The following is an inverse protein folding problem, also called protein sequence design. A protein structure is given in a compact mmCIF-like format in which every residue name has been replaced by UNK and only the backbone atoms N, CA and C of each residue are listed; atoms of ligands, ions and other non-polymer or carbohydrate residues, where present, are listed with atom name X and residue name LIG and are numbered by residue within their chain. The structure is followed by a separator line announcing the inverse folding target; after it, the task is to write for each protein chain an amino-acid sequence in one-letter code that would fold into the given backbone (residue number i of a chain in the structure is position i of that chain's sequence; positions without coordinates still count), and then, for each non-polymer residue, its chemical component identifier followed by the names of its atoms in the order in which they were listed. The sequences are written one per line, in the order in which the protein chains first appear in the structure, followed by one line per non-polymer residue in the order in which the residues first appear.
data_IF_099978746360
#
_entry.id   IF_099978746360
#
_cell.length_a   1.000
_cell.length_b   1.000
_cell.length_c   1.000
_cell.angle_alpha   90.00
_cell.angle_beta   90.00
_cell.angle_gamma   90.00
#
_symmetry.space_group_name_H-M   'P 1'
#
loop_
_entity.id
_entity.type
_entity.pdbx_description
1 polymer ?
#
# COMPACT_ATOMS: atom_id res chain seq x y z
N UNK A 1 -2.42 89.52 -6.35
CA UNK A 1 -2.97 89.25 -7.63
C UNK A 1 -2.48 88.26 -8.40
N UNK A 2 -3.46 87.68 -9.01
CA UNK A 2 -3.76 86.61 -10.15
C UNK A 2 -3.32 85.13 -8.81
N UNK A 3 -4.31 84.36 -8.69
CA UNK A 3 -4.69 83.04 -8.44
C UNK A 3 -4.91 81.85 -10.13
N UNK A 4 -3.93 81.09 -9.81
CA UNK A 4 -4.11 80.13 -10.69
C UNK A 4 -4.51 79.02 -10.52
N UNK A 5 -5.69 78.45 -10.46
CA UNK A 5 -5.98 76.98 -10.12
C UNK A 5 -5.33 75.79 -10.83
N UNK A 6 -5.00 75.08 -10.13
CA UNK A 6 -4.91 73.60 -11.22
C UNK A 6 -5.11 72.77 -11.12
N UNK A 7 -6.36 72.22 -11.82
CA UNK A 7 -7.07 70.68 -11.74
C UNK A 7 -6.21 69.61 -12.21
N UNK A 8 -5.93 68.96 -11.00
CA UNK A 8 -5.52 67.61 -11.09
C UNK A 8 -6.66 66.47 -11.77
N UNK A 9 -6.57 66.20 -12.78
CA UNK A 9 -7.77 65.07 -13.29
C UNK A 9 -7.13 63.66 -12.99
N UNK A 10 -7.76 63.16 -11.99
CA UNK A 10 -7.38 61.69 -11.57
C UNK A 10 -8.07 60.63 -12.75
N UNK A 11 -7.19 60.03 -13.41
CA UNK A 11 -7.58 58.97 -14.62
C UNK A 11 -7.69 57.96 -13.30
N UNK A 12 -9.03 57.65 -13.28
CA UNK A 12 -9.17 55.77 -12.68
C UNK A 12 -9.78 54.82 -13.58
N UNK A 13 -8.42 53.68 -13.75
CA UNK A 13 -7.99 52.90 -14.37
C UNK A 13 -9.12 51.84 -13.84
N UNK A 14 -10.08 51.33 -14.37
CA UNK A 14 -11.02 50.39 -13.66
C UNK A 14 -10.09 49.09 -15.04
N UNK A 15 -9.20 48.42 -13.80
CA UNK A 15 -9.30 47.22 -14.10
C UNK A 15 -10.00 46.01 -14.16
N UNK A 16 -10.56 45.69 -15.21
CA UNK A 16 -11.62 44.65 -15.60
C UNK A 16 -10.58 43.26 -15.48
N UNK A 17 -10.93 42.52 -14.00
CA UNK A 17 -10.60 41.74 -13.72
C UNK A 17 -11.78 40.49 -14.39
N UNK A 18 -11.11 39.77 -15.35
CA UNK A 18 -11.57 38.93 -16.45
C UNK A 18 -11.65 37.78 -15.02
N UNK A 19 -12.68 37.53 -14.61
CA UNK A 19 -13.04 36.32 -14.05
C UNK A 19 -13.09 35.20 -15.03
N UNK A 20 -11.92 34.27 -15.61
CA UNK A 20 -12.43 33.17 -16.58
C UNK A 20 -13.37 32.60 -16.33
N UNK A 21 -14.32 32.41 -16.98
CA UNK A 21 -15.38 31.00 -16.68
C UNK A 21 -14.81 29.81 -16.56
N UNK A 22 -14.64 29.54 -14.97
CA UNK A 22 -14.66 27.90 -14.60
C UNK A 22 -14.90 27.07 -15.50
N UNK A 23 -14.22 26.77 -16.23
CA UNK A 23 -14.84 26.07 -17.29
C UNK A 23 -15.63 24.56 -15.95
N UNK A 24 -16.51 24.39 -16.02
CA UNK A 24 -17.10 23.15 -15.46
C UNK A 24 -16.94 21.52 -16.20
N UNK A 25 -15.61 21.19 -15.73
CA UNK A 25 -14.83 20.20 -16.05
C UNK A 25 -15.56 18.44 -15.76
N UNK A 26 -15.82 17.73 -16.47
CA UNK A 26 -16.13 16.81 -16.35
C UNK A 26 -15.47 15.89 -15.21
N UNK A 27 -16.65 15.62 -14.43
CA UNK A 27 -16.38 14.78 -12.96
C UNK A 27 -16.91 13.31 -13.57
N UNK A 28 -15.96 12.85 -13.43
CA UNK A 28 -16.35 11.18 -13.07
C UNK A 28 -16.55 10.62 -11.60
N UNK A 29 -17.72 10.10 -11.45
CA UNK A 29 -17.93 9.71 -10.23
C UNK A 29 -17.36 8.09 -9.73
N UNK A 30 -17.15 7.66 -8.86
CA UNK A 30 -16.38 6.70 -8.39
C UNK A 30 -16.90 4.93 -8.80
N UNK A 31 -18.43 4.95 -8.89
CA UNK A 31 -19.19 4.09 -9.37
C UNK A 31 -18.85 3.43 -11.28
N UNK A 32 -17.88 4.15 -11.74
CA UNK A 32 -17.83 4.11 -13.09
C UNK A 32 -17.08 3.35 -13.47
N UNK A 33 -17.61 2.34 -14.80
CA UNK A 33 -17.20 0.76 -14.86
C UNK A 33 -15.62 0.73 -15.78
N UNK A 34 -15.29 1.99 -15.71
CA UNK A 34 -14.07 2.15 -16.53
C UNK A 34 -13.03 2.32 -15.34
N UNK A 35 -13.23 2.46 -14.14
CA UNK A 35 -12.28 2.46 -12.75
C UNK A 35 -11.90 1.06 -12.60
N UNK A 36 -10.63 1.62 -12.69
CA UNK A 36 -10.44 -0.27 -11.79
C UNK A 36 -9.50 -0.20 -10.57
N UNK A 37 -10.03 -0.83 -9.34
CA UNK A 37 -9.77 -0.83 -7.76
C UNK A 37 -9.42 -1.70 -7.74
N UNK A 38 -7.72 -2.01 -7.36
CA UNK A 38 -6.84 -3.09 -6.74
C UNK A 38 -6.83 -3.03 -5.25
N UNK A 39 -6.91 -4.17 -4.26
CA UNK A 39 -6.56 -4.73 -3.02
C UNK A 39 -8.26 -4.54 -2.10
N UNK A 40 -8.21 -4.66 -0.73
CA UNK A 40 -9.38 -4.57 -0.03
C UNK A 40 -10.03 -3.30 0.05
N UNK A 41 -10.70 -3.01 -0.68
CA UNK A 41 -11.74 -1.47 -0.50
C UNK A 41 -12.73 -1.95 0.05
N UNK A 42 -13.29 -0.88 0.88
CA UNK A 42 -14.91 -1.23 1.19
C UNK A 42 -15.52 -0.24 -0.06
N UNK A 43 -16.28 -1.08 -0.56
CA UNK A 43 -17.14 -0.44 -1.84
C UNK A 43 -18.67 -0.81 -1.41
N UNK A 44 -19.27 -1.16 -0.07
CA UNK A 44 -20.20 -0.69 0.50
C UNK A 44 -21.26 0.51 0.13
N UNK A 45 -20.85 1.68 -0.43
CA UNK A 45 -21.07 2.48 -0.89
C UNK A 45 -20.31 2.59 -1.90
N UNK A 46 -20.66 2.51 -3.55
CA UNK A 46 -19.99 2.35 -4.86
C UNK A 46 -19.70 3.85 -5.20
N UNK A 47 -20.17 4.26 -4.50
CA UNK A 47 -19.98 6.47 -4.58
C UNK A 47 -19.03 6.86 -3.91
N UNK A 48 -18.68 5.97 -2.97
CA UNK A 48 -17.90 6.80 -1.90
C UNK A 48 -16.97 5.21 -1.56
N UNK A 49 -15.92 4.69 -2.15
CA UNK A 49 -15.00 3.42 -1.97
C UNK A 49 -14.08 3.83 -0.91
N UNK A 50 -14.08 2.94 0.33
CA UNK A 50 -12.41 3.74 1.23
C UNK A 50 -11.88 3.13 1.25
N UNK A 51 -10.43 3.19 0.84
CA UNK A 51 -8.88 2.91 0.80
C UNK A 51 -8.40 3.09 1.89
N UNK A 52 -8.33 2.08 2.65
CA UNK A 52 -7.09 2.07 4.04
C UNK A 52 -6.24 1.47 4.06
N UNK A 53 -5.85 0.29 3.40
CA UNK A 53 -4.55 -0.79 3.64
C UNK A 53 -3.44 0.03 2.41
N UNK A 54 -2.34 -0.52 3.03
CA UNK A 54 -1.12 0.12 2.02
C UNK A 54 -1.34 -0.78 0.64
N UNK A 55 -1.02 0.34 -0.39
CA UNK A 55 -0.87 -0.21 -1.96
C UNK A 55 -2.35 -0.34 -2.67
N UNK A 56 -3.45 -0.01 -1.65
CA UNK A 56 -4.85 0.31 -2.46
C UNK A 56 -4.82 1.00 -3.61
N UNK A 57 -5.24 0.71 -4.77
CA UNK A 57 -5.36 1.39 -6.02
C UNK A 57 -6.20 1.93 -6.73
N UNK A 58 -6.06 3.15 -7.26
CA UNK A 58 -7.32 3.07 -8.28
C UNK A 58 -6.18 3.48 -9.88
N UNK A 59 -7.30 2.86 -10.77
CA UNK A 59 -6.48 2.97 -12.22
C UNK A 59 -7.27 3.17 -13.43
N UNK A 60 -7.40 3.57 -14.28
CA UNK A 60 -7.98 4.04 -15.47
C UNK A 60 -6.92 4.79 -16.59
N UNK A 61 -7.74 5.27 -17.72
CA UNK A 61 -7.34 5.28 -18.81
C UNK A 61 -8.44 6.70 -19.35
N UNK A 62 -7.72 7.79 -19.46
CA UNK A 62 -8.54 8.79 -19.73
C UNK A 62 -8.39 9.94 -21.10
N UNK A 63 -9.34 10.22 -21.59
CA UNK A 63 -8.79 11.52 -22.64
C UNK A 63 -8.59 12.97 -22.16
N UNK A 64 -8.12 13.98 -22.75
CA UNK A 64 -8.25 14.94 -21.82
C UNK A 64 -6.69 15.73 -21.19
N UNK A 65 -6.62 16.91 -21.29
CA UNK A 65 -5.39 17.37 -21.19
C UNK A 65 -5.31 17.96 -19.35
N UNK A 66 -5.92 17.44 -18.60
CA UNK A 66 -6.14 17.80 -17.09
C UNK A 66 -6.72 16.47 -16.52
N UNK A 67 -6.25 16.16 -15.02
CA UNK A 67 -6.53 15.03 -13.97
C UNK A 67 -6.64 15.79 -12.93
N UNK A 68 -7.64 15.95 -12.29
CA UNK A 68 -7.71 16.38 -11.05
C UNK A 68 -8.38 14.64 -9.90
N UNK A 69 -8.14 14.89 -8.79
CA UNK A 69 -8.59 13.91 -8.08
C UNK A 69 -8.86 14.29 -6.44
N UNK A 70 -10.63 13.84 -6.71
CA UNK A 70 -11.26 14.18 -5.53
C UNK A 70 -11.28 12.89 -4.60
N UNK A 71 -10.23 13.63 -2.98
CA UNK A 71 -10.21 12.92 -2.18
C UNK A 71 -10.84 13.20 -0.43
N UNK A 72 -11.21 12.63 0.29
CA UNK A 72 -11.54 13.13 1.57
C UNK A 72 -10.97 11.97 2.74
N UNK A 73 -9.82 12.71 3.04
CA UNK A 73 -8.55 12.13 3.93
C UNK A 73 -9.60 12.41 5.40
N UNK A 74 -9.49 11.11 5.80
CA UNK A 74 -9.72 11.26 7.53
C UNK A 74 -8.83 12.22 8.74
N UNK A 75 -6.98 11.97 8.73
CA UNK A 75 -6.76 12.63 9.00
C UNK A 75 -6.21 13.35 9.14
N UNK A 76 -5.48 13.83 7.31
CA UNK A 76 -4.47 14.43 6.97
C UNK A 76 -3.06 13.77 7.08
N UNK A 77 -3.17 12.69 6.88
CA UNK A 77 -2.06 12.28 7.28
C UNK A 77 -1.70 10.97 6.12
N UNK A 78 -2.53 10.96 4.87
CA UNK A 78 -2.34 10.00 4.01
C UNK A 78 -1.47 10.20 2.66
N UNK A 79 -0.26 9.45 2.28
CA UNK A 79 -0.04 10.33 0.65
C UNK A 79 0.17 8.99 0.23
N UNK A 80 0.03 9.46 -1.05
CA UNK A 80 -0.44 8.94 -2.23
C UNK A 80 0.90 8.61 -4.02
N UNK A 81 0.84 7.85 -4.56
CA UNK A 81 1.62 8.09 -5.41
C UNK A 81 0.83 7.95 -6.42
N UNK A 82 0.97 9.44 -7.31
CA UNK A 82 0.11 9.13 -9.11
C UNK A 82 0.78 9.07 -10.05
N UNK A 83 1.03 7.98 -10.75
CA UNK A 83 1.11 7.87 -12.04
C UNK A 83 0.62 8.60 -13.15
N UNK A 84 1.32 8.79 -14.09
CA UNK A 84 0.60 9.26 -15.61
C UNK A 84 1.41 8.34 -16.54
N UNK A 85 0.51 7.77 -17.30
CA UNK A 85 1.11 7.22 -18.47
C UNK A 85 2.22 6.45 -18.20
N UNK A 86 2.39 5.34 -16.85
CA UNK A 86 3.13 4.64 -17.05
C UNK A 86 4.38 5.13 -16.61
N UNK A 87 4.75 6.21 -16.36
CA UNK A 87 6.35 6.98 -15.88
C UNK A 87 6.21 6.76 -14.32
N UNK A 88 6.74 5.57 -13.79
CA UNK A 88 7.22 4.97 -12.59
C UNK A 88 8.13 5.63 -11.91
N UNK A 89 9.03 6.72 -12.56
CA UNK A 89 10.29 7.20 -12.32
C UNK A 89 9.96 8.27 -12.11
N UNK A 90 8.70 9.02 -12.40
CA UNK A 90 8.50 10.67 -11.63
C UNK A 90 7.15 10.33 -11.27
N UNK A 91 6.48 9.96 -10.40
CA UNK A 91 5.41 9.38 -9.24
C UNK A 91 4.75 11.20 -8.95
N UNK A 92 3.73 11.82 -9.17
CA UNK A 92 3.43 12.99 -8.31
C UNK A 92 3.01 12.46 -7.15
N UNK A 93 3.86 12.92 -5.81
CA UNK A 93 3.29 12.23 -4.54
C UNK A 93 2.37 13.39 -4.28
N UNK A 94 1.67 12.62 -3.70
CA UNK A 94 0.08 13.97 -2.75
C UNK A 94 0.42 14.07 -1.40
N UNK A 95 0.55 14.45 -0.35
CA UNK A 95 0.26 14.59 0.78
C UNK A 95 -1.06 15.24 0.79
N UNK A 96 -2.23 14.76 1.54
CA UNK A 96 -3.40 14.92 2.12
C UNK A 96 -3.32 15.68 2.97
N UNK A 97 -4.49 16.76 2.97
CA UNK A 97 -5.44 17.33 3.67
C UNK A 97 -6.19 16.39 4.71
N UNK A 98 -6.72 16.73 5.73
CA UNK A 98 -8.14 16.19 6.42
C UNK A 98 -9.18 16.53 5.57
N UNK A 99 -10.25 15.69 5.43
CA UNK A 99 -11.30 15.73 4.71
C UNK A 99 -11.05 16.48 3.40
N UNK A 100 -12.39 16.45 2.52
CA UNK A 100 -12.34 16.58 1.09
C UNK A 100 -11.75 17.57 0.53
N UNK A 101 -11.08 17.49 -0.55
CA UNK A 101 -10.06 17.90 -1.36
C UNK A 101 -9.90 17.43 -2.65
N UNK A 102 -9.96 18.60 -3.77
CA UNK A 102 -9.46 17.89 -5.08
C UNK A 102 -8.24 18.43 -5.79
N UNK A 103 -7.25 17.28 -5.90
CA UNK A 103 -5.65 17.61 -6.18
C UNK A 103 -5.85 17.61 -7.82
N UNK A 104 -5.26 18.95 -8.12
CA UNK A 104 -4.84 18.68 -9.73
C UNK A 104 -3.30 18.23 -9.70
N UNK A 105 -3.50 17.18 -10.29
CA UNK A 105 -2.32 16.15 -10.59
C UNK A 105 -1.66 16.50 -11.97
N UNK A 106 -2.47 16.92 -12.97
CA UNK A 106 -1.89 17.09 -14.55
C UNK A 106 -3.00 18.15 -15.08
N UNK A 107 -2.36 19.40 -15.76
CA UNK A 107 -2.61 20.14 -16.43
C UNK A 107 -1.79 20.81 -17.25
N UNK A 108 -2.55 20.68 -19.06
CA UNK A 108 -1.70 20.77 -20.17
C UNK A 108 -1.35 19.46 -20.61
N UNK A 109 -1.24 18.01 -20.65
CA UNK A 109 -0.90 17.01 -21.34
C UNK A 109 -1.41 17.22 -22.92
N UNK A 110 -0.49 16.65 -23.30
CA UNK A 110 -0.76 16.36 -24.48
C UNK A 110 -2.56 16.20 -24.97
N UNK A 111 -3.20 16.40 -25.85
CA UNK A 111 -4.71 15.87 -26.77
C UNK A 111 -4.13 14.18 -26.81
N UNK A 112 -4.73 13.60 -26.30
CA UNK A 112 -4.72 12.16 -26.66
C UNK A 112 -5.49 11.07 -25.69
N UNK A 113 -4.89 9.59 -25.39
CA UNK A 113 -5.14 8.94 -24.43
C UNK A 113 -4.14 9.40 -23.35
N UNK A 114 -4.97 9.14 -22.31
CA UNK A 114 -3.73 9.37 -21.29
C UNK A 114 -4.40 7.69 -20.09
N UNK A 115 -3.14 7.63 -19.53
CA UNK A 115 -3.45 6.64 -18.36
C UNK A 115 -3.28 7.00 -16.73
N UNK A 116 -3.34 6.85 -15.62
CA UNK A 116 -3.25 7.24 -14.34
C UNK A 116 -3.36 5.91 -13.73
N UNK A 117 -2.29 5.94 -12.81
CA UNK A 117 -2.73 4.83 -11.22
C UNK A 117 -2.34 5.57 -10.27
N UNK A 118 -3.08 5.89 -8.76
CA UNK A 118 -3.03 6.07 -7.91
C UNK A 118 -2.75 5.10 -6.65
N UNK A 119 -2.26 5.06 -6.02
CA UNK A 119 -1.76 4.10 -4.83
C UNK A 119 -1.33 4.73 -3.95
N UNK A 120 -2.30 4.28 -2.86
CA UNK A 120 -1.59 4.02 -1.60
C UNK A 120 -0.38 4.29 -0.80
N UNK A 121 0.32 5.05 -0.23
CA UNK A 121 1.80 4.91 0.52
C UNK A 121 1.41 4.14 1.76
N UNK A 122 0.48 4.67 2.85
CA UNK A 122 0.81 4.66 3.95
C UNK A 122 -0.12 3.46 4.32
N UNK A 123 0.28 3.22 5.94
CA UNK A 123 -0.71 1.84 6.21
C UNK A 123 -2.01 3.08 6.73
N UNK A 124 -2.52 1.47 7.61
CA UNK A 124 -3.73 2.36 8.12
C UNK A 124 -3.78 3.05 9.52
N UNK A 125 -2.50 3.29 9.76
CA UNK A 125 -2.14 3.53 10.84
C UNK A 125 -2.78 5.51 10.58
N UNK A 126 -2.12 5.73 9.43
CA UNK A 126 -2.23 7.33 8.90
C UNK A 126 -3.78 7.23 8.75
N UNK A 127 -4.39 6.51 8.76
CA UNK A 127 -6.11 6.62 8.66
C UNK A 127 -6.66 6.13 6.93
N UNK A 128 -7.92 5.76 7.02
CA UNK A 128 -8.48 6.01 5.56
C UNK A 128 -8.91 6.78 4.81
N UNK A 129 -8.76 6.87 3.50
CA UNK A 129 -9.16 7.84 2.22
C UNK A 129 -10.08 7.41 1.84
N UNK A 130 -11.15 8.28 1.54
CA UNK A 130 -12.46 8.01 0.53
C UNK A 130 -12.38 8.49 -0.69
N UNK A 131 -12.09 7.97 -2.03
CA UNK A 131 -12.39 8.07 -3.09
C UNK A 131 -13.58 8.54 -3.60
N UNK A 132 -13.77 10.20 -4.31
CA UNK A 132 -14.80 10.93 -4.55
C UNK A 132 -14.91 11.50 -6.07
N UNK A 133 -13.76 10.10 -6.96
CA UNK A 133 -13.91 10.71 -8.57
C UNK A 133 -12.71 11.56 -8.80
N UNK A 134 -12.92 12.00 -9.82
CA UNK A 134 -12.07 12.42 -10.91
C UNK A 134 -12.75 14.07 -11.59
N UNK A 135 -11.90 15.14 -11.56
CA UNK A 135 -12.43 16.08 -12.57
C UNK A 135 -11.53 15.94 -13.92
N UNK A 136 -11.76 15.91 -15.09
CA UNK A 136 -11.35 16.09 -16.11
C UNK A 136 -12.29 17.03 -17.18
N UNK A 137 -10.93 17.67 -18.02
CA UNK A 137 -11.11 18.85 -18.90
C UNK A 137 -12.99 18.64 -19.76
N UNK A 138 -13.33 20.02 -19.95
CA UNK A 138 -14.81 19.83 -20.23
C UNK A 138 -14.68 18.93 -21.96
N UNK A 139 -15.78 17.60 -22.27
CA UNK A 139 -15.96 17.11 -23.08
C UNK A 139 -14.35 15.92 -23.10
N UNK A 140 -13.74 15.61 -21.63
CA UNK A 140 -13.12 14.43 -21.64
C UNK A 140 -14.01 13.04 -20.68
N UNK A 141 -13.42 12.11 -20.59
CA UNK A 141 -14.16 10.83 -20.19
C UNK A 141 -13.04 10.07 -19.84
N UNK A 142 -13.54 9.22 -19.26
CA UNK A 142 -12.90 7.61 -19.27
C UNK A 142 -12.84 6.57 -20.43
N UNK A 143 -11.61 6.16 -20.30
CA UNK A 143 -11.57 5.29 -21.86
C UNK A 143 -11.50 3.84 -21.44
N UNK A 144 -11.86 2.73 -22.28
CA UNK A 144 -11.51 1.46 -21.72
C UNK A 144 -10.35 0.98 -21.03
N UNK A 145 -10.46 0.64 -19.90
CA UNK A 145 -9.85 -0.19 -19.23
C UNK A 145 -8.28 -1.02 -19.88
N UNK A 146 -7.24 -0.64 -19.50
CA UNK A 146 -6.40 -2.06 -19.41
C UNK A 146 -6.19 -2.86 -19.13
N UNK A 147 -6.13 -4.43 -19.61
CA UNK A 147 -6.34 -5.73 -19.48
C UNK A 147 -5.83 -5.80 -17.97
N UNK A 148 -6.23 -6.65 -16.41
CA UNK A 148 -5.87 -6.74 -15.12
C UNK A 148 -4.82 -7.84 -15.49
N UNK A 149 -3.90 -8.01 -14.79
CA UNK A 149 -2.67 -9.04 -14.55
C UNK A 149 -3.77 -10.25 -14.05
N UNK A 150 -3.00 -11.50 -14.82
CA UNK A 150 -3.68 -12.60 -14.37
C UNK A 150 -3.66 -13.28 -13.29
N UNK A 151 -2.11 -13.55 -12.84
CA UNK A 151 -1.86 -13.82 -11.52
C UNK A 151 -1.52 -12.98 -10.49
N UNK A 152 -1.73 -13.11 -9.21
CA UNK A 152 -2.83 -12.99 -8.18
C UNK A 152 -1.28 -13.23 -6.55
N UNK A 153 -1.23 -12.24 -5.96
CA UNK A 153 -0.56 -12.22 -4.99
C UNK A 153 -0.80 -11.54 -4.08
N UNK A 154 -1.10 -12.33 -2.65
CA UNK A 154 -1.62 -11.67 -1.16
C UNK A 154 -0.36 -11.82 -0.12
N UNK A 155 -0.03 -10.67 0.06
CA UNK A 155 1.47 -10.50 1.31
C UNK A 155 0.55 -10.32 2.63
N UNK A 156 0.75 -10.75 3.36
CA UNK A 156 0.37 -10.76 4.88
C UNK A 156 2.13 -10.30 5.34
N UNK A 157 1.81 -9.26 6.06
CA UNK A 157 3.12 -8.87 7.09
C UNK A 157 2.69 -7.81 7.51
N UNK A 158 3.87 -7.17 8.35
CA UNK A 158 4.43 -6.11 9.14
C UNK A 158 4.65 -4.28 8.38
N UNK A 159 5.41 -3.72 8.51
CA UNK A 159 6.18 -2.51 8.49
C UNK A 159 7.02 -2.71 7.55
N UNK A 160 7.57 -3.91 7.52
CA UNK A 160 8.31 -3.95 5.89
C UNK A 160 7.78 -4.45 4.98
N UNK A 161 6.59 -5.24 4.98
CA UNK A 161 5.31 -5.02 3.65
C UNK A 161 4.67 -4.19 3.35
N UNK A 162 4.63 -2.88 4.62
CA UNK A 162 4.59 -2.18 3.83
C UNK A 162 5.04 -1.19 3.21
N UNK A 163 5.85 -1.20 3.70
CA UNK A 163 7.19 -0.12 3.08
C UNK A 163 7.72 1.10 4.28
N UNK A 164 7.44 0.69 5.48
CA UNK A 164 7.63 1.40 6.48
C UNK A 164 8.92 2.61 6.27
N UNK A 165 9.16 3.46 6.07
CA UNK A 165 10.79 4.50 5.91
C UNK A 165 11.43 3.93 4.97
N UNK A 166 11.39 3.56 3.62
CA UNK A 166 11.92 2.76 2.63
C UNK A 166 12.65 4.10 1.73
N UNK A 167 11.74 5.21 2.15
CA UNK A 167 12.33 6.70 1.59
C UNK A 167 13.24 7.35 2.13
N UNK A 168 13.10 7.33 3.37
CA UNK A 168 14.01 7.69 4.00
C UNK A 168 15.44 7.49 4.06
N UNK A 169 16.65 8.84 4.68
CA UNK A 169 17.91 9.24 4.72
C UNK A 169 18.26 7.43 5.53
N UNK A 170 19.76 7.03 4.85
CA UNK A 170 20.20 5.88 5.22
C UNK A 170 20.36 5.72 6.88
N UNK A 171 20.61 6.89 7.55
CA UNK A 171 20.74 6.98 8.91
C UNK A 171 19.10 7.97 9.65
N UNK A 172 18.37 8.45 8.64
CA UNK A 172 17.54 9.43 9.12
C UNK A 172 16.57 7.99 10.49
N UNK A 173 15.77 8.89 10.43
CA UNK A 173 13.77 8.43 11.34
C UNK A 173 13.52 7.91 10.24
N UNK A 174 12.92 6.70 10.28
CA UNK A 174 11.80 5.60 9.44
C UNK A 174 10.19 5.83 9.93
N UNK A 175 9.97 6.52 10.50
CA UNK A 175 8.27 6.25 11.01
C UNK A 175 7.81 7.69 10.10
N UNK A 176 8.02 8.59 9.54
CA UNK A 176 7.44 9.49 9.10
C UNK A 176 6.43 9.48 7.85
N UNK A 177 5.12 9.54 7.78
CA UNK A 177 5.04 9.05 6.52
C UNK A 177 5.04 9.22 5.46
N UNK A 178 5.60 10.96 5.04
CA UNK A 178 6.34 11.27 4.40
C UNK A 178 7.37 10.15 3.67
N UNK A 179 7.69 9.20 4.02
CA UNK A 179 9.47 8.36 3.89
C UNK A 179 8.69 6.82 4.11
N UNK A 180 6.93 6.81 4.19
CA UNK A 180 6.46 4.92 3.76
C UNK A 180 6.08 5.27 2.46
N UNK A 181 5.93 4.00 1.61
CA UNK A 181 6.03 4.12 0.30
C UNK A 181 5.89 2.72 0.34
N UNK A 182 4.55 1.97 0.10
CA UNK A 182 4.07 0.19 -0.61
C UNK A 182 4.75 0.06 -1.72
N UNK A 183 4.29 1.47 -2.84
CA UNK A 183 4.72 0.76 -4.45
C UNK A 183 6.06 0.96 -4.38
N UNK A 184 7.13 1.02 -3.49
CA UNK A 184 8.79 0.87 -3.14
C UNK A 184 8.97 -0.47 -2.08
N UNK A 185 8.27 -1.11 -1.66
CA UNK A 185 8.78 -2.36 -1.01
C UNK A 185 8.84 -3.30 -1.97
N UNK A 186 9.33 -4.41 -1.00
CA UNK A 186 9.66 -5.75 -1.74
C UNK A 186 8.43 -6.30 -2.16
N UNK A 187 7.47 -6.40 -1.99
CA UNK A 187 6.32 -7.04 -1.75
C UNK A 187 5.65 -6.41 -3.26
N UNK A 188 5.46 -5.37 -3.25
CA UNK A 188 5.13 -4.33 -4.44
C UNK A 188 5.92 -4.00 -5.70
N UNK A 189 7.21 -4.16 -5.23
CA UNK A 189 8.27 -4.69 -6.40
C UNK A 189 7.88 -6.13 -7.16
N UNK A 190 8.13 -6.86 -6.30
CA UNK A 190 8.16 -8.59 -6.60
C UNK A 190 6.80 -8.71 -7.59
N UNK A 191 5.56 -8.36 -7.32
CA UNK A 191 4.19 -8.33 -7.76
C UNK A 191 4.68 -7.98 -9.10
N UNK A 192 4.83 -6.48 -8.98
CA UNK A 192 5.08 -5.85 -10.87
C UNK A 192 5.94 -6.41 -11.44
N UNK A 193 7.21 -7.18 -11.00
CA UNK A 193 8.13 -7.66 -11.96
C UNK A 193 7.95 -9.41 -12.01
N UNK A 194 6.85 -9.67 -11.31
CA UNK A 194 6.34 -11.35 -11.58
C UNK A 194 4.74 -10.68 -12.69
N UNK A 195 4.53 -9.78 -12.77
CA UNK A 195 2.90 -9.29 -13.74
C UNK A 195 1.99 -9.57 -12.73
N UNK A 196 2.40 -10.03 -11.56
CA UNK A 196 0.64 -9.78 -10.75
C UNK A 196 0.06 -8.94 -10.12
N UNK A 197 -1.21 -8.68 -10.04
CA UNK A 197 -2.17 -8.19 -9.05
C UNK A 197 -1.84 -8.61 -7.62
N UNK A 198 -1.88 -7.67 -6.58
CA UNK A 198 -1.32 -7.82 -5.21
C UNK A 198 -2.28 -7.30 -4.25
N UNK A 199 -2.32 -7.54 -3.30
CA UNK A 199 -3.28 -7.33 -1.73
C UNK A 199 -1.87 -7.76 -1.17
N UNK A 200 -2.07 -6.08 -0.15
CA UNK A 200 -1.21 -6.02 0.81
C UNK A 200 -2.16 -5.88 2.39
N UNK A 201 -2.07 -7.04 3.02
CA UNK A 201 -2.72 -7.24 4.48
C UNK A 201 -1.17 -6.64 5.31
N UNK A 202 -0.91 -5.96 5.32
CA UNK A 202 -0.12 -5.10 6.70
C UNK A 202 -0.40 -3.64 7.41
N UNK A 203 0.30 -4.20 7.98
CA UNK A 203 0.33 -3.25 9.19
C UNK A 203 1.68 -3.19 10.45
N UNK A 204 2.54 -1.83 10.40
CA UNK A 204 3.68 -1.89 11.12
C UNK A 204 3.75 -1.99 12.16
N UNK A 205 4.60 -3.08 13.06
CA UNK A 205 4.49 -3.09 14.65
C UNK A 205 3.38 -4.70 15.01
N UNK A 206 3.07 -4.86 13.62
CA UNK A 206 1.67 -6.48 14.00
C UNK A 206 3.03 -7.27 14.52
N UNK A 207 2.78 -8.21 15.00
CA UNK A 207 3.28 -9.85 15.49
C UNK A 207 1.81 -10.95 15.59
N UNK A 208 2.38 -12.41 15.45
CA UNK A 208 1.57 -12.94 15.52
C UNK A 208 1.43 -13.54 17.04
N UNK A 209 1.93 -13.16 17.86
CA UNK A 209 1.91 -13.62 19.15
C UNK A 209 2.00 -12.17 20.18
N UNK A 210 2.45 -11.00 19.53
CA UNK A 210 2.17 -10.27 20.18
C UNK A 210 2.67 -8.88 19.19
N UNK A 211 1.78 -7.86 19.36
CA UNK A 211 2.02 -6.24 18.84
C UNK A 211 2.37 -5.38 19.47
N UNK A 212 3.02 -4.06 18.83
CA UNK A 212 2.93 -2.65 19.59
C UNK A 212 1.60 -2.20 19.89
N UNK A 213 0.37 -2.71 19.98
CA UNK A 213 -0.93 -2.05 19.79
C UNK A 213 -1.40 -3.64 20.44
N UNK A 214 -3.12 -3.41 20.61
CA UNK A 214 -3.79 -4.60 21.54
C UNK A 214 -4.20 -5.65 20.58
N UNK A 215 -4.14 -5.65 19.26
CA UNK A 215 -3.91 -6.57 18.26
C UNK A 215 -2.85 -7.55 17.76
N UNK A 216 -3.38 -8.78 16.80
CA UNK A 216 -2.24 -9.37 16.29
C UNK A 216 -2.68 -9.69 14.86
N UNK A 217 -1.95 -10.36 14.43
CA UNK A 217 -2.26 -10.61 12.95
C UNK A 217 -3.22 -11.80 12.98
N UNK A 218 -3.10 -12.46 13.47
CA UNK A 218 -4.54 -13.72 13.42
C UNK A 218 -5.90 -12.69 13.93
N UNK A 219 -5.77 -12.00 14.55
CA UNK A 219 -6.81 -10.81 15.00
C UNK A 219 -7.42 -9.57 13.76
N UNK A 220 -6.41 -9.70 12.84
CA UNK A 220 -6.57 -8.61 11.73
C UNK A 220 -6.04 -9.06 10.41
N UNK A 221 -6.17 -10.36 10.24
CA UNK A 221 -6.00 -11.02 8.44
C UNK A 221 -6.95 -10.67 7.83
N UNK A 222 -8.67 -10.66 8.18
CA UNK A 222 -9.35 -10.72 7.73
C UNK A 222 -10.37 -9.35 8.00
N UNK A 223 -9.82 -8.28 8.18
CA UNK A 223 -10.31 -7.27 8.07
C UNK A 223 -10.52 -6.59 6.86
N UNK A 224 -11.38 -5.99 6.26
CA UNK A 224 -12.17 -5.39 5.41
C UNK A 224 -10.98 -3.97 5.57
N UNK A 225 -11.78 -3.43 6.43
CA UNK A 225 -10.82 -1.96 6.63
C UNK A 225 -9.09 -2.33 7.51
N UNK A 226 -8.22 -1.24 7.37
CA UNK A 226 -7.22 -1.53 8.45
C UNK A 226 -7.06 -0.30 8.78
N UNK A 227 -8.31 0.15 9.47
CA UNK A 227 -8.42 0.99 10.20
C UNK A 227 -9.73 1.05 11.35
N UNK A 228 -9.42 1.15 12.44
CA UNK A 228 -10.51 1.46 13.37
C UNK A 228 -10.62 -0.10 13.86
N UNK A 229 -12.49 -0.62 13.71
CA UNK A 229 -12.54 -1.50 14.08
C UNK A 229 -12.49 -2.82 13.61
N UNK A 230 -12.44 -3.71 14.76
CA UNK A 230 -12.37 -5.36 14.54
C UNK A 230 -13.20 -5.81 13.59
N UNK A 231 -14.72 -4.93 13.43
CA UNK A 231 -15.97 -5.66 12.88
C UNK A 231 -15.91 -6.02 11.55
N UNK A 232 -15.10 -5.37 10.83
CA UNK A 232 -14.73 -5.05 9.53
C UNK A 232 -14.75 -6.46 9.38
N UNK A 233 -14.91 -6.99 7.80
CA UNK A 233 -14.47 -8.50 6.97
C UNK A 233 -14.64 -8.48 5.85
N UNK A 234 -13.55 -9.14 5.46
CA UNK A 234 -12.95 -9.26 4.01
C UNK A 234 -13.67 -10.64 3.80
N UNK A 235 -14.51 -10.62 2.50
CA UNK A 235 -14.67 -11.23 1.70
C UNK A 235 -14.00 -12.29 0.99
N UNK A 236 -13.17 -13.52 1.39
CA UNK A 236 -11.87 -13.81 0.77
C UNK A 236 -12.26 -14.75 -0.47
N UNK A 237 -13.49 -14.74 -1.18
CA UNK A 237 -14.65 -15.41 -2.18
C UNK A 237 -14.65 -14.29 -3.13
N UNK A 238 -14.05 -12.98 -3.32
CA UNK A 238 -14.23 -11.90 -3.65
C UNK A 238 -12.45 -12.12 -4.46
N UNK A 239 -11.59 -12.37 -4.05
CA UNK A 239 -10.54 -12.31 -4.69
C UNK A 239 -9.63 -13.49 -4.17
N UNK A 240 -9.24 -14.45 -4.77
CA UNK A 240 -8.25 -15.51 -4.94
C UNK A 240 -6.88 -14.92 -5.75
N UNK A 241 -5.74 -15.80 -4.28
CA UNK A 241 -4.44 -15.34 -5.04
C UNK A 241 -3.94 -17.05 -5.66
N UNK A 242 -2.86 -17.02 -6.07
CA UNK A 242 -2.13 -18.13 -7.02
C UNK A 242 -0.97 -18.15 -5.49
N UNK A 243 -0.51 -16.88 -4.99
CA UNK A 243 0.96 -16.98 -4.45
C UNK A 243 0.24 -16.57 -2.95
N UNK A 244 0.67 -16.76 -1.89
CA UNK A 244 0.95 -15.98 -0.07
C UNK A 244 2.12 -15.94 0.02
N UNK A 245 2.45 -14.98 0.47
CA UNK A 245 3.55 -14.27 1.43
C UNK A 245 3.13 -14.01 2.40
N UNK A 246 4.15 -14.90 3.65
CA UNK A 246 3.54 -14.65 4.93
C UNK A 246 4.96 -13.98 5.70
N UNK A 247 5.24 -12.76 5.24
CA UNK A 247 6.34 -12.08 6.16
C UNK A 247 6.10 -11.75 7.31
N UNK A 248 6.24 -12.33 8.42
CA UNK A 248 6.33 -11.81 10.08
C UNK A 248 7.30 -12.79 11.37
N UNK A 249 6.89 -12.20 12.39
CA UNK A 249 7.63 -12.72 13.59
C UNK A 249 8.79 -11.72 13.96
N UNK A 250 9.23 -10.70 12.78
CA UNK A 250 9.71 -9.41 13.52
C UNK A 250 9.66 -9.00 14.73
N UNK A 251 8.47 -8.37 14.78
CA UNK A 251 8.17 -7.80 15.75
C UNK A 251 7.50 -8.38 17.11
N UNK A 252 7.49 -9.92 17.07
CA UNK A 252 7.84 -11.24 18.21
C UNK A 252 9.06 -11.36 18.40
N UNK A 253 9.67 -11.41 17.14
CA UNK A 253 11.49 -11.09 18.25
C UNK A 253 11.79 -10.16 19.05
N UNK A 254 11.21 -9.00 18.52
CA UNK A 254 11.58 -7.42 19.56
C UNK A 254 10.82 -7.64 20.75
N UNK A 255 9.00 -7.91 20.89
CA UNK A 255 8.62 -7.78 22.22
C UNK A 255 8.78 -8.98 23.49
N UNK A 256 9.06 -10.45 22.36
CA UNK A 256 9.29 -11.41 23.48
C UNK A 256 10.70 -11.78 23.62
N UNK A 257 11.55 -11.76 22.38
CA UNK A 257 13.02 -12.10 22.47
C UNK A 257 14.11 -10.99 23.00
N UNK A 258 13.75 -10.23 22.82
CA UNK A 258 14.50 -8.64 23.17
C UNK A 258 14.03 -8.14 24.64
N UNK A 259 12.39 -7.73 24.34
CA UNK A 259 11.99 -6.42 25.08
C UNK A 259 10.96 -7.22 26.63
N UNK A 260 10.69 -8.80 26.21
CA UNK A 260 10.16 -9.82 27.37
C UNK A 260 8.65 -9.10 27.05
N UNK A 261 8.01 -8.61 26.78
CA UNK A 261 6.71 -7.76 27.17
C UNK A 261 5.95 -8.79 26.83
N UNK A 262 5.68 -10.26 26.84
CA UNK A 262 4.74 -10.90 26.36
C UNK A 262 5.32 -12.20 28.16
N UNK A 263 4.65 -11.91 29.06
CA UNK A 263 4.79 -12.65 30.02
C UNK A 263 3.32 -14.19 30.42
N UNK A 264 3.30 -15.13 30.82
CA UNK A 264 4.93 -15.67 30.79
C UNK A 264 5.31 -15.82 29.30
N UNK A 265 6.81 -15.59 29.13
CA UNK A 265 7.26 -15.74 28.19
C UNK A 265 7.08 -17.01 27.20
N UNK A 266 6.78 -17.13 26.06
CA UNK A 266 6.47 -18.44 25.31
C UNK A 266 8.08 -18.86 24.96
N UNK A 267 7.72 -20.30 25.06
CA UNK A 267 9.03 -21.18 24.53
C UNK A 267 9.06 -21.79 23.08
N UNK A 268 10.32 -22.33 22.66
CA UNK A 268 9.78 -22.09 21.44
C UNK A 268 8.85 -23.02 20.51
N UNK A 269 8.56 -24.05 21.37
CA UNK A 269 7.15 -24.41 20.64
C UNK A 269 5.74 -23.97 20.78
N UNK A 270 5.72 -22.85 21.34
CA UNK A 270 4.78 -22.24 21.58
C UNK A 270 4.82 -21.11 20.40
N UNK A 271 6.42 -20.26 20.23
CA UNK A 271 6.43 -19.73 19.19
C UNK A 271 6.04 -20.33 17.64
N UNK A 272 6.67 -21.55 17.62
CA UNK A 272 7.15 -22.15 16.56
C UNK A 272 4.80 -22.59 16.07
N UNK A 273 4.20 -22.94 17.40
CA UNK A 273 3.02 -23.49 17.14
C UNK A 273 2.06 -22.36 16.57
N UNK A 274 2.15 -21.35 16.99
CA UNK A 274 1.86 -19.69 16.82
C UNK A 274 1.87 -19.65 15.37
N UNK A 275 3.06 -19.63 14.83
CA UNK A 275 3.02 -19.32 13.63
C UNK A 275 2.42 -20.78 12.59
N UNK A 276 2.56 -21.69 13.30
CA UNK A 276 2.15 -22.79 12.57
C UNK A 276 0.34 -22.61 12.38
N UNK A 277 -0.29 -22.01 13.12
CA UNK A 277 -1.77 -22.01 13.65
C UNK A 277 -2.00 -20.91 12.59
N UNK A 278 -1.49 -19.72 12.20
CA UNK A 278 -1.83 -18.69 11.53
C UNK A 278 -1.73 -19.06 9.56
N UNK A 279 -0.53 -19.76 9.71
CA UNK A 279 -0.16 -20.48 8.38
C UNK A 279 -1.66 -21.33 7.96
N UNK A 280 -1.81 -22.08 8.83
CA UNK A 280 -2.58 -23.27 8.92
C UNK A 280 -4.09 -22.19 8.23
N UNK A 281 -4.38 -21.31 8.85
CA UNK A 281 -5.51 -20.63 8.64
C UNK A 281 -5.59 -20.25 7.11
N UNK A 282 -4.47 -19.27 7.01
CA UNK A 282 -4.23 -19.02 5.30
C UNK A 282 -4.04 -19.78 4.63
N UNK A 283 -3.80 -20.97 4.81
CA UNK A 283 -4.05 -22.43 3.95
C UNK A 283 -5.73 -22.93 3.94
N UNK A 284 -6.63 -22.59 5.03
CA UNK A 284 -8.09 -22.86 4.47
C UNK A 284 -8.75 -22.12 3.73
N UNK A 285 -8.25 -20.71 4.19
CA UNK A 285 -8.88 -19.69 2.91
C UNK A 285 -8.69 -19.96 1.85
N UNK A 286 -7.21 -20.49 1.49
CA UNK A 286 -6.47 -20.32 -0.08
C UNK A 286 -6.30 -21.64 -0.29
N UNK A 287 -6.79 -22.96 -0.34
CA UNK A 287 -6.52 -24.06 -0.34
C UNK A 287 -5.50 -24.17 -1.79
N UNK A 288 -5.40 -23.67 -2.37
CA UNK A 288 -4.39 -23.72 -4.01
C UNK A 288 -3.66 -23.39 -3.84
N UNK A 289 -3.42 -21.95 -2.98
CA UNK A 289 -2.23 -21.38 -3.08
C UNK A 289 -0.81 -21.72 -2.55
N UNK A 290 -0.04 -21.41 -3.52
CA UNK A 290 1.19 -21.33 -2.70
C UNK A 290 1.91 -20.77 -1.91
N UNK A 291 2.02 -20.77 -1.13
CA UNK A 291 2.57 -20.58 0.44
C UNK A 291 4.07 -20.09 0.49
N UNK A 292 4.35 -19.10 0.69
CA UNK A 292 5.87 -18.63 0.77
C UNK A 292 5.96 -18.28 2.40
N UNK A 293 6.55 -18.78 3.20
CA UNK A 293 7.12 -18.18 4.90
C UNK A 293 8.05 -17.68 4.62
N UNK A 294 8.16 -16.48 5.05
CA UNK A 294 9.33 -15.53 4.38
C UNK A 294 9.65 -14.63 5.87
N UNK A 295 10.84 -14.26 5.75
CA UNK A 295 11.06 -13.77 7.46
C UNK A 295 12.21 -12.78 7.44
N UNK A 296 12.36 -11.48 7.40
CA UNK A 296 13.11 -10.58 7.18
C UNK A 296 12.69 -9.32 6.46
N UNK A 297 13.79 -8.55 5.75
CA UNK A 297 15.22 -8.45 6.64
C UNK A 297 16.11 -7.66 7.62
N UNK A 298 15.38 -7.37 8.52
CA UNK A 298 15.88 -7.09 9.61
C UNK A 298 16.39 -8.01 10.83
N UNK A 299 16.71 -7.80 11.93
CA UNK A 299 17.37 -8.51 12.82
C UNK A 299 16.97 -9.98 13.07
N UNK A 300 15.87 -9.48 12.99
CA UNK A 300 14.97 -11.79 13.14
C UNK A 300 16.04 -12.65 12.40
N UNK A 301 16.76 -12.08 11.23
CA UNK A 301 17.69 -12.93 10.30
C UNK A 301 18.45 -12.86 10.56
N UNK A 302 19.32 -11.92 11.64
CA UNK A 302 20.47 -11.77 12.08
C UNK A 302 21.24 -13.01 12.26
N UNK A 303 22.65 -12.98 11.47
CA UNK A 303 23.31 -14.57 12.08
C UNK A 303 23.33 -15.22 13.38
N UNK A 304 23.04 -16.58 13.90
CA UNK A 304 22.73 -16.97 14.85
C UNK A 304 21.19 -16.67 15.83
N UNK A 305 20.34 -15.85 15.29
CA UNK A 305 19.47 -15.89 15.74
C UNK A 305 18.27 -16.98 15.55
N UNK A 306 17.10 -17.82 16.19
CA UNK A 306 16.73 -18.81 16.43
C UNK A 306 14.92 -18.50 15.80
N UNK A 307 14.81 -17.53 15.26
CA UNK A 307 13.48 -16.91 14.52
C UNK A 307 13.26 -18.00 13.08
N UNK A 308 14.11 -17.81 12.51
CA UNK A 308 14.43 -18.28 11.00
C UNK A 308 13.95 -19.82 11.13
N UNK A 309 14.20 -20.31 12.44
CA UNK A 309 14.35 -21.97 12.63
C UNK A 309 13.18 -22.00 13.81
N UNK A 310 12.08 -21.66 14.11
CA UNK A 310 11.30 -21.65 14.27
C UNK A 310 9.97 -21.43 13.09
N UNK A 311 9.88 -20.85 12.01
CA UNK A 311 9.52 -20.69 11.00
C UNK A 311 9.56 -21.75 9.77
N UNK A 312 11.19 -22.43 10.29
CA UNK A 312 11.55 -23.90 9.06
C UNK A 312 11.08 -25.29 9.70
N UNK A 313 10.74 -24.61 11.28
CA UNK A 313 10.11 -25.89 11.51
C UNK A 313 8.57 -26.04 11.89
N UNK A 314 7.80 -24.88 11.72
CA UNK A 314 6.46 -24.96 11.29
C UNK A 314 5.80 -25.38 10.03
N UNK A 315 6.95 -25.26 8.76
CA UNK A 315 6.70 -25.68 7.42
C UNK A 315 7.25 -27.04 7.62
N UNK A 316 8.28 -27.10 8.32
CA UNK A 316 8.59 -28.73 8.25
C UNK A 316 7.42 -29.60 8.71
N UNK A 317 6.52 -29.00 9.89
CA UNK A 317 5.32 -30.06 10.35
C UNK A 317 4.02 -29.84 9.34
N UNK A 318 3.94 -28.92 8.99
CA UNK A 318 2.81 -28.57 8.01
C UNK A 318 3.06 -29.53 6.27
N UNK A 319 4.79 -29.34 6.30
CA UNK A 319 4.53 -30.40 4.96
C UNK A 319 4.34 -32.07 5.30
N UNK A 320 5.25 -32.52 6.82
CA UNK A 320 4.92 -33.58 7.27
C UNK A 320 3.19 -34.05 7.44
N UNK A 321 2.31 -32.87 7.50
CA UNK A 321 0.84 -33.11 7.41
C UNK A 321 0.78 -33.33 5.80
N UNK A 322 1.18 -32.89 4.99
CA UNK A 322 0.60 -33.41 3.25
C UNK A 322 0.91 -32.41 2.69
N UNK A 323 0.98 -30.77 3.34
CA UNK A 323 0.77 -29.67 2.58
C UNK A 323 2.50 -29.46 1.68
N UNK A 324 1.93 -29.90 0.01
CA UNK A 324 3.20 -29.21 -0.85
C UNK A 324 3.28 -28.43 -1.69
N UNK A 325 2.59 -27.18 -1.07
CA UNK A 325 2.20 -25.96 -2.16
C UNK A 325 2.75 -24.74 -0.96
N UNK A 326 3.91 -25.27 -0.04
CA UNK A 326 4.33 -24.91 0.59
C UNK A 326 6.08 -23.92 0.97
N UNK A 327 7.08 -23.50 1.01
CA UNK A 327 8.03 -23.41 1.49
C UNK A 327 8.28 -21.78 2.15
N UNK A 328 9.55 -21.65 2.66
CA UNK A 328 10.50 -21.06 3.42
C UNK A 328 11.31 -20.17 2.51
N UNK A 329 11.10 -18.73 2.67
CA UNK A 329 12.03 -17.75 2.22
C UNK A 329 12.79 -16.87 2.81
N UNK A 330 14.26 -16.67 3.48
CA UNK A 330 14.70 -15.54 4.27
C UNK A 330 15.14 -14.78 3.60
N UNK A 331 14.79 -14.00 4.28
CA UNK A 331 15.34 -12.42 3.52
C UNK A 331 17.43 -12.15 4.46
N UNK A 332 18.35 -11.65 3.38
CA UNK A 332 19.35 -11.49 4.53
C UNK A 332 18.91 -10.18 5.68
N UNK A 333 19.58 -10.00 6.76
CA UNK A 333 19.51 -9.47 7.71
C UNK A 333 20.09 -8.17 6.77
N UNK A 334 20.25 -7.09 7.19
CA UNK A 334 21.18 -5.94 5.98
C UNK A 334 22.09 -4.97 7.06
N UNK A 335 22.13 -5.27 8.01
CA UNK A 335 23.38 -4.96 8.95
C UNK A 335 22.71 -3.54 9.53
N UNK A 336 21.54 -3.52 9.18
CA UNK A 336 21.17 -2.31 9.40
C UNK A 336 20.01 -1.90 10.56
N UNK A 337 20.48 -1.35 11.67
CA UNK A 337 19.58 -1.27 13.08
C UNK A 337 17.94 -0.32 12.90
N UNK A 338 17.51 -0.21 11.32
CA UNK A 338 16.18 0.79 10.59
C UNK A 338 15.43 -0.09 10.08
N UNK A 339 13.92 -0.04 9.50
CA UNK A 339 13.75 -0.25 8.15
C UNK A 339 14.81 -0.66 7.24
N UNK A 340 14.25 -1.38 6.51
CA UNK A 340 14.70 -1.33 4.90
C UNK A 340 14.93 -0.11 4.15
N UNK A 341 15.71 0.28 2.96
CA UNK A 341 15.42 1.10 2.93
C UNK A 341 15.15 0.46 0.76
N UNK A 342 14.82 1.25 0.29
CA UNK A 342 14.81 1.11 -1.27
C UNK A 342 15.60 -0.18 -1.97
N UNK A 343 17.04 0.23 -2.11
CA UNK A 343 17.74 -0.70 -2.03
C UNK A 343 17.71 -2.25 -1.87
N UNK A 344 17.63 -1.86 -0.34
CA UNK A 344 17.42 -3.51 -0.19
C UNK A 344 15.93 -3.78 0.08
N UNK A 345 14.96 -3.09 -0.65
CA UNK A 345 14.01 -3.41 -0.87
C UNK A 345 13.38 -4.64 -2.47
N UNK A 346 14.42 -3.62 -3.14
CA UNK A 346 14.56 -4.28 -4.90
C UNK A 346 15.48 -5.61 -4.59
N UNK A 347 16.56 -5.68 -3.16
CA UNK A 347 17.24 -6.84 -3.41
C UNK A 347 16.19 -8.34 -3.01
N UNK A 348 15.25 -8.01 -1.58
CA UNK A 348 14.57 -8.78 -1.31
C UNK A 348 13.14 -8.98 -2.52
N UNK A 349 13.23 -8.07 -3.34
CA UNK A 349 12.31 -8.51 -4.28
C UNK A 349 12.53 -9.06 -5.64
N UNK A 350 13.89 -9.12 -5.79
CA UNK A 350 14.72 -9.80 -6.48
C UNK A 350 14.38 -11.39 -6.28
N UNK A 351 14.57 -11.55 -5.01
CA UNK A 351 15.09 -12.95 -4.55
C UNK A 351 13.85 -13.55 -4.53
N UNK A 352 12.64 -12.87 -3.98
CA UNK A 352 10.87 -13.62 -4.03
C UNK A 352 10.99 -13.45 -5.42
N UNK A 353 10.84 -12.56 -5.91
CA UNK A 353 10.69 -13.03 -7.49
C UNK A 353 11.08 -13.79 -8.71
N UNK A 354 12.53 -13.95 -8.03
CA UNK A 354 13.36 -16.12 -8.75
C UNK A 354 12.76 -16.70 -7.81
N UNK A 355 12.72 -16.77 -6.42
CA UNK A 355 11.91 -17.51 -6.23
C UNK A 355 10.46 -18.33 -6.53
N UNK A 356 9.40 -17.08 -6.77
CA UNK A 356 8.20 -17.65 -7.38
C UNK A 356 8.28 -18.16 -8.67
N UNK A 357 9.22 -17.72 -9.45
CA UNK A 357 9.56 -17.95 -10.67
C UNK A 357 9.64 -19.56 -10.84
N UNK A 358 10.80 -19.77 -10.15
CA UNK A 358 10.93 -20.84 -9.90
C UNK A 358 10.00 -21.89 -9.53
N UNK A 359 9.03 -21.91 -8.52
CA UNK A 359 8.05 -22.63 -7.67
C UNK A 359 6.92 -22.78 -8.79
N UNK A 360 6.40 -21.41 -9.31
CA UNK A 360 4.99 -21.36 -10.54
C UNK A 360 5.06 -21.83 -11.71
N UNK A 361 6.59 -21.30 -12.18
CA UNK A 361 6.94 -21.74 -13.72
C UNK A 361 6.18 -20.18 -14.23
N UNK A 362 6.40 -19.11 -13.80
CA UNK A 362 6.52 -18.04 -14.41
C UNK A 362 6.77 -17.11 -14.53
#
# INVERSE_FOLDING_TARGET
MRNTLRFLAALALAGLLHLAPACAGTRIAPDHAHLQYTGRIDTADPRAPVLSWPGTAVAGNFSGTSLAIVLDDQHGKNFYNVFLDGDARRPIILQLDKGRKSYLVANGLATGRHSFLITKRTEGEEGATVFLGLELDDKAGLLPPSPRPRRRIEFFGDSITSGMGNEAPADGEDHHGKDKNNYRSYAAIAARQLGAEAHFTSQGGIGIMISWFPFTMPDFYDQLSAVGDNDSRWDFSRWTPDVVVVNLMQNDSWLIGRDHKLQPEPNEAQRIAAYQAFVERVRSLYPKAYIVCALGSMDATRAGSPWPGYVETAVGKLRAKGDRRIDTLFFPFTGYGKHPRVAQHQANADRLSAFVRQKMGW
#
